data_IF_907966263140
#
_entry.id   IF_907966263140
#
_cell.length_a   1.000
_cell.length_b   1.000
_cell.length_c   1.000
_cell.angle_alpha   90.00
_cell.angle_beta   90.00
_cell.angle_gamma   90.00
#
_symmetry.space_group_name_H-M   'P 1'
#
loop_
_entity.id
_entity.type
_entity.pdbx_description
1 polymer ?
#
# COMPACT_ATOMS: atom_id res chain seq x y z
N UNK A 1 15.69 11.33 -7.25
CA UNK A 1 15.01 10.30 -5.67
C UNK A 1 16.23 10.44 -5.24
N UNK A 2 16.33 10.83 -3.92
CA UNK A 2 17.58 10.71 -2.97
C UNK A 2 17.53 9.22 -2.46
N UNK A 3 18.63 8.57 -2.35
CA UNK A 3 19.16 6.94 -1.52
C UNK A 3 18.72 8.08 -0.24
N UNK A 4 17.93 7.82 0.47
CA UNK A 4 17.83 8.28 2.15
C UNK A 4 18.90 7.12 2.46
N UNK A 5 19.91 7.66 3.09
CA UNK A 5 20.93 6.58 3.94
C UNK A 5 19.77 6.01 5.34
N UNK A 6 19.89 4.70 4.88
CA UNK A 6 18.87 4.35 6.16
C UNK A 6 20.02 4.32 7.72
N UNK A 7 19.10 4.76 8.52
CA UNK A 7 19.96 5.56 9.35
C UNK A 7 19.14 4.87 10.72
N UNK A 8 20.17 3.38 11.19
CA UNK A 8 19.19 2.80 12.40
C UNK A 8 18.93 3.49 13.29
N UNK A 9 17.67 3.29 14.22
CA UNK A 9 17.34 3.33 15.43
C UNK A 9 18.54 2.93 16.38
N UNK A 10 18.51 3.75 17.58
CA UNK A 10 19.03 3.00 18.81
C UNK A 10 19.09 2.17 19.21
N UNK A 11 17.71 1.58 19.01
CA UNK A 11 17.49 0.33 19.66
C UNK A 11 18.39 -0.83 18.60
N UNK A 12 17.55 -1.00 16.80
CA UNK A 12 18.09 -1.37 16.13
C UNK A 12 20.10 -1.73 16.05
N UNK A 13 20.89 -0.20 16.55
CA UNK A 13 22.30 -0.40 16.72
C UNK A 13 22.26 -1.39 17.71
N UNK A 14 21.94 -1.73 18.83
CA UNK A 14 21.87 -2.15 19.82
C UNK A 14 21.35 -4.14 19.64
N UNK A 15 20.41 -4.32 18.90
CA UNK A 15 20.07 -5.03 18.25
C UNK A 15 21.11 -5.93 16.99
N UNK A 16 21.58 -5.00 16.41
CA UNK A 16 22.63 -5.20 15.45
C UNK A 16 24.16 -5.71 15.84
N UNK A 17 24.41 -4.95 17.30
CA UNK A 17 25.81 -5.30 17.90
C UNK A 17 25.42 -6.22 18.52
N UNK A 18 24.47 -6.78 18.89
CA UNK A 18 24.16 -7.93 19.45
C UNK A 18 24.36 -9.45 19.11
N UNK A 19 24.31 -9.29 17.78
CA UNK A 19 24.37 -10.26 16.33
C UNK A 19 26.06 -10.71 16.49
N UNK A 20 26.26 -11.66 15.77
CA UNK A 20 28.01 -12.13 15.42
C UNK A 20 27.96 -11.61 14.17
N UNK A 21 29.54 -11.21 13.60
CA UNK A 21 29.98 -10.61 12.55
C UNK A 21 29.42 -11.55 11.19
N UNK A 22 28.91 -12.95 11.22
CA UNK A 22 28.28 -13.39 10.16
C UNK A 22 26.91 -13.70 10.53
N UNK A 23 26.21 -12.89 11.60
CA UNK A 23 25.08 -12.91 11.33
C UNK A 23 24.62 -11.34 10.82
N UNK A 24 25.35 -10.81 11.12
CA UNK A 24 24.58 -9.27 10.48
C UNK A 24 25.26 -9.24 9.35
N UNK A 25 26.28 -9.64 8.69
CA UNK A 25 26.04 -9.54 6.92
C UNK A 25 25.15 -10.31 6.87
N UNK A 26 24.79 -11.40 6.92
CA UNK A 26 23.70 -12.26 6.31
C UNK A 26 22.20 -11.43 6.64
N UNK A 27 21.77 -10.39 7.40
CA UNK A 27 20.88 -10.08 7.96
C UNK A 27 21.04 -8.36 6.46
N UNK A 28 21.97 -8.41 7.05
CA UNK A 28 21.95 -7.11 5.74
C UNK A 28 21.92 -7.64 4.49
N UNK A 29 23.10 -8.96 4.01
CA UNK A 29 22.03 -9.32 2.33
C UNK A 29 20.54 -9.50 2.25
N UNK A 30 19.74 -9.88 3.46
CA UNK A 30 18.19 -10.33 3.27
C UNK A 30 17.88 -8.30 2.92
N UNK A 31 18.16 -7.83 4.15
CA UNK A 31 17.70 -6.25 3.68
C UNK A 31 17.57 -6.18 2.15
N UNK A 32 19.05 -6.11 1.78
CA UNK A 32 19.43 -5.63 -0.10
C UNK A 32 18.39 -7.10 -1.08
N UNK A 33 17.53 -7.39 -0.14
CA UNK A 33 16.85 -8.38 -1.49
C UNK A 33 17.10 -9.65 -1.72
N UNK A 34 18.80 -10.10 -1.09
CA UNK A 34 19.68 -11.29 -1.35
C UNK A 34 18.56 -12.43 -1.17
N UNK A 35 18.48 -13.67 -1.89
CA UNK A 35 17.93 -15.07 -1.16
C UNK A 35 18.53 -15.46 -0.06
N UNK A 36 18.17 -16.55 0.90
CA UNK A 36 18.83 -16.66 2.31
C UNK A 36 20.30 -17.58 1.83
N UNK A 37 19.64 -18.05 1.13
CA UNK A 37 21.59 -19.09 0.82
C UNK A 37 22.42 -17.98 0.00
N UNK A 38 22.62 -17.30 -0.70
CA UNK A 38 22.74 -15.89 -1.17
C UNK A 38 23.66 -15.28 -0.30
N UNK A 39 22.74 -14.55 1.02
CA UNK A 39 22.96 -14.17 2.01
C UNK A 39 23.83 -14.74 2.67
N UNK A 40 23.65 -15.86 2.90
CA UNK A 40 24.73 -16.85 3.71
C UNK A 40 25.72 -17.21 3.17
N UNK A 41 25.83 -17.40 1.78
CA UNK A 41 27.15 -17.38 1.15
C UNK A 41 28.25 -16.24 1.18
N UNK A 42 27.42 -14.99 0.61
CA UNK A 42 27.86 -13.81 1.11
C UNK A 42 28.69 -13.01 2.15
N UNK A 43 28.04 -13.86 2.97
CA UNK A 43 28.11 -13.23 4.43
C UNK A 43 29.06 -14.10 4.82
N UNK A 44 29.98 -15.39 4.69
CA UNK A 44 31.08 -15.85 4.63
C UNK A 44 31.12 -17.74 5.09
N UNK A 45 29.61 -17.91 4.70
CA UNK A 45 29.41 -19.32 5.67
C UNK A 45 29.76 -20.44 5.03
N UNK A 46 30.57 -21.25 5.99
CA UNK A 46 31.34 -22.09 5.67
C UNK A 46 30.91 -23.40 5.08
N UNK A 47 29.31 -23.36 4.71
CA UNK A 47 28.63 -24.58 4.14
C UNK A 47 28.65 -24.62 2.45
N UNK A 48 29.08 -26.01 1.81
CA UNK A 48 29.14 -25.61 0.69
C UNK A 48 27.27 -26.48 0.17
N UNK A 49 27.12 -26.44 -0.81
CA UNK A 49 26.21 -26.94 -1.89
C UNK A 49 25.25 -26.59 -0.98
N UNK A 50 24.67 -28.36 -0.66
CA UNK A 50 22.86 -28.58 -0.07
C UNK A 50 23.26 -27.82 1.49
N UNK A 51 24.79 -28.68 1.93
CA UNK A 51 24.62 -27.82 3.49
C UNK A 51 24.22 -26.52 4.07
N UNK A 52 24.28 -25.65 2.57
CA UNK A 52 23.87 -23.85 3.09
C UNK A 52 22.93 -23.96 2.83
N UNK A 53 21.52 -24.65 2.13
CA UNK A 53 20.64 -24.48 2.47
C UNK A 53 20.02 -24.47 3.62
N UNK A 54 20.27 -25.64 4.36
CA UNK A 54 19.88 -26.14 5.77
C UNK A 54 20.41 -24.94 6.81
N UNK A 55 21.39 -24.44 6.57
CA UNK A 55 22.61 -23.41 7.56
C UNK A 55 21.68 -22.04 7.08
N UNK A 56 21.20 -21.80 6.01
CA UNK A 56 21.20 -20.53 5.84
C UNK A 56 19.15 -20.37 6.27
N UNK A 57 18.13 -21.53 6.29
CA UNK A 57 17.64 -21.95 6.56
C UNK A 57 17.52 -21.48 8.52
N UNK A 58 18.17 -22.20 9.06
CA UNK A 58 18.57 -22.44 10.44
C UNK A 58 19.25 -20.60 11.07
N UNK A 59 20.05 -20.23 10.45
CA UNK A 59 19.99 -18.65 10.52
C UNK A 59 18.81 -18.01 10.51
N UNK A 60 18.19 -18.12 10.34
CA UNK A 60 16.96 -16.91 10.13
C UNK A 60 16.18 -17.29 11.56
N UNK A 61 15.80 -18.69 11.82
CA UNK A 61 15.29 -19.23 12.95
C UNK A 61 16.21 -18.67 14.24
N UNK A 62 17.40 -18.47 14.19
CA UNK A 62 18.14 -17.76 15.68
C UNK A 62 17.37 -16.33 15.92
N UNK A 63 16.89 -16.47 17.05
CA UNK A 63 15.87 -15.57 17.75
C UNK A 63 16.49 -13.89 17.64
N UNK A 64 17.98 -14.11 17.95
CA UNK A 64 18.78 -12.66 17.25
C UNK A 64 18.27 -12.01 15.97
N UNK A 65 18.18 -12.98 14.95
CA UNK A 65 18.89 -12.61 13.49
C UNK A 65 17.36 -12.40 12.83
N UNK A 66 16.07 -12.90 13.88
CA UNK A 66 14.73 -12.41 13.78
C UNK A 66 14.34 -11.63 14.18
N UNK A 67 14.65 -11.18 15.87
CA UNK A 67 14.26 -9.70 16.20
C UNK A 67 14.88 -8.87 15.59
N UNK A 68 16.10 -8.81 15.02
CA UNK A 68 16.68 -7.54 14.12
C UNK A 68 15.57 -8.02 12.85
N UNK A 69 15.79 -8.53 12.35
CA UNK A 69 14.70 -8.93 10.62
C UNK A 69 13.75 -8.06 10.78
N UNK A 70 12.93 -8.37 12.06
CA UNK A 70 11.37 -8.09 12.86
C UNK A 70 11.32 -6.59 13.01
N UNK A 71 12.25 -5.67 13.42
CA UNK A 71 12.63 -4.55 13.91
C UNK A 71 12.40 -3.88 12.44
N UNK A 72 13.33 -4.63 11.96
CA UNK A 72 13.80 -3.76 10.56
C UNK A 72 12.27 -4.15 9.40
N UNK A 73 12.07 -4.71 9.07
CA UNK A 73 10.66 -4.87 8.84
C UNK A 73 9.44 -4.20 9.72
N UNK A 74 9.36 -3.92 10.38
CA UNK A 74 8.49 -3.22 10.94
C UNK A 74 8.56 -1.68 10.90
N UNK A 75 9.92 -1.26 10.37
CA UNK A 75 9.72 -0.21 10.31
C UNK A 75 9.89 0.68 8.73
N UNK A 76 10.50 -0.84 7.79
CA UNK A 76 10.05 -0.50 6.43
C UNK A 76 8.51 -0.50 6.19
N UNK A 77 7.71 -1.34 7.10
CA UNK A 77 6.47 -1.58 6.69
C UNK A 77 5.76 -0.24 7.10
N UNK A 78 5.75 0.41 8.67
CA UNK A 78 5.74 1.98 9.16
C UNK A 78 5.77 2.85 8.18
N UNK A 79 7.26 3.03 7.61
CA UNK A 79 7.21 4.11 6.51
C UNK A 79 6.53 3.95 5.16
N UNK A 80 6.00 2.41 5.36
CA UNK A 80 5.11 2.63 3.66
C UNK A 80 4.20 2.92 3.74
N UNK A 81 3.63 2.33 5.05
CA UNK A 81 2.25 2.32 5.63
C UNK A 81 1.63 4.05 6.44
N UNK A 82 0.85 4.82 5.63
CA UNK A 82 0.45 6.01 6.17
C UNK A 82 -0.39 5.27 7.27
N UNK A 83 0.15 6.35 8.14
CA UNK A 83 -0.60 6.33 9.75
C UNK A 83 -2.16 6.62 9.94
N UNK A 84 -2.53 6.23 10.71
CA UNK A 84 -3.77 6.07 10.85
C UNK A 84 -3.90 8.18 10.93
N UNK A 85 -3.39 8.87 11.74
CA UNK A 85 -3.54 10.60 12.03
C UNK A 85 -3.50 10.86 10.40
N UNK A 86 -2.51 10.63 9.47
CA UNK A 86 -2.25 10.89 8.11
C UNK A 86 -3.39 10.20 7.32
N UNK A 87 -3.75 9.67 7.36
CA UNK A 87 -5.06 9.34 6.92
C UNK A 87 -6.36 10.09 7.19
N UNK A 88 -6.28 10.29 8.14
CA UNK A 88 -7.44 11.23 8.63
C UNK A 88 -7.47 12.60 8.01
N UNK A 89 -6.09 13.04 8.20
CA UNK A 89 -5.88 13.99 7.92
C UNK A 89 -6.22 14.75 6.26
N UNK A 90 -5.83 13.45 5.26
CA UNK A 90 -6.05 13.46 4.12
C UNK A 90 -7.36 13.58 4.01
N UNK A 91 -8.28 12.28 4.09
CA UNK A 91 -9.70 12.18 4.30
C UNK A 91 -10.41 13.50 4.45
N UNK A 92 -9.82 14.19 6.07
CA UNK A 92 -10.53 15.49 5.98
C UNK A 92 -10.32 16.23 5.26
N UNK A 93 -9.11 16.38 4.37
CA UNK A 93 -8.74 17.42 3.62
C UNK A 93 -9.72 17.04 1.91
N UNK A 94 -9.63 16.15 1.64
CA UNK A 94 -10.55 15.81 0.95
C UNK A 94 -12.14 15.77 0.68
N UNK A 95 -12.48 15.31 2.08
CA UNK A 95 -13.86 15.76 2.70
C UNK A 95 -14.09 17.28 1.95
N UNK A 96 -13.29 18.75 2.44
CA UNK A 96 -13.45 19.30 2.64
C UNK A 96 -13.13 21.06 1.52
N UNK A 97 -12.64 20.06 0.58
CA UNK A 97 -12.13 20.59 -0.72
C UNK A 97 -13.55 20.85 -1.72
N UNK A 98 -14.18 21.88 -1.89
CA UNK A 98 -14.94 22.37 -3.17
C UNK A 98 -14.34 22.50 -3.86
N UNK A 99 -15.21 22.63 -5.14
CA UNK A 99 -14.98 23.12 -6.79
C UNK A 99 -14.64 24.73 -6.61
N UNK A 100 -15.35 25.45 -5.93
CA UNK A 100 -15.33 27.30 -5.31
C UNK A 100 -13.45 26.93 -5.29
N UNK A 101 -13.05 26.32 -4.11
CA UNK A 101 -11.66 26.52 -3.94
C UNK A 101 -10.56 26.23 -4.88
N UNK A 102 -11.38 25.16 -5.93
CA UNK A 102 -10.28 25.05 -7.42
C UNK A 102 -10.68 25.83 -8.79
N UNK A 103 -12.01 26.25 -8.55
CA UNK A 103 -11.91 26.78 -10.06
C UNK A 103 -12.91 28.02 -9.68
N UNK A 104 -12.77 29.05 -10.61
CA UNK A 104 -13.27 30.20 -10.54
C UNK A 104 -13.83 30.29 -12.08
N UNK A 105 -15.41 30.99 -11.47
CA UNK A 105 -16.33 31.49 -12.89
C UNK A 105 -16.99 32.30 -12.84
N UNK A 106 -16.69 32.76 -14.30
CA UNK A 106 -16.71 33.98 -14.89
C UNK A 106 -17.51 34.24 -16.15
N UNK A 107 -18.34 35.41 -16.14
CA UNK A 107 -19.36 35.31 -17.36
C UNK A 107 -18.51 36.39 -18.16
N UNK A 108 -18.10 35.93 -19.32
CA UNK A 108 -17.40 36.42 -20.40
C UNK A 108 -17.83 37.23 -21.59
N UNK A 109 -18.11 38.13 -21.94
CA UNK A 109 -18.05 38.67 -23.12
C UNK A 109 -17.42 38.04 -24.47
N UNK A 110 -17.91 37.07 -24.93
CA UNK A 110 -17.57 36.55 -25.66
C UNK A 110 -17.64 37.23 -27.70
N UNK A 111 -18.37 37.97 -27.82
CA UNK A 111 -18.89 38.92 -28.66
C UNK A 111 -19.98 39.09 -28.64
N UNK A 112 -20.54 39.60 -30.23
CA UNK A 112 -22.02 40.14 -30.67
C UNK A 112 -22.90 39.49 -31.05
N UNK A 113 -24.14 39.85 -31.22
CA UNK A 113 -24.85 38.71 -32.31
C UNK A 113 -25.05 40.02 -33.06
N UNK A 114 -25.48 39.30 -34.59
CA UNK A 114 -26.06 39.58 -35.87
C UNK A 114 -26.58 41.05 -35.08
N UNK A 115 -27.44 41.26 -34.22
CA UNK A 115 -27.97 42.39 -33.89
C UNK A 115 -27.77 43.81 -33.00
N UNK A 116 -26.13 43.02 -32.67
CA UNK A 116 -25.24 43.88 -31.75
C UNK A 116 -25.17 43.75 -30.62
N UNK A 117 -26.08 42.59 -30.15
CA UNK A 117 -26.30 42.44 -28.22
C UNK A 117 -24.87 41.54 -28.47
N UNK A 118 -24.36 42.37 -26.63
CA UNK A 118 -23.36 41.54 -26.28
C UNK A 118 -23.78 39.97 -25.71
N UNK A 119 -23.18 38.91 -26.62
CA UNK A 119 -23.17 37.24 -25.95
C UNK A 119 -22.16 37.05 -25.04
N UNK A 120 -22.57 36.54 -23.97
CA UNK A 120 -22.04 35.83 -22.69
C UNK A 120 -22.11 34.35 -22.67
N UNK A 121 -20.44 33.92 -22.30
CA UNK A 121 -20.37 32.76 -22.47
C UNK A 121 -19.73 32.81 -20.51
N UNK A 122 -20.43 31.54 -19.92
CA UNK A 122 -19.75 31.16 -18.95
C UNK A 122 -18.54 30.44 -19.25
N UNK A 123 -17.35 31.45 -18.62
CA UNK A 123 -15.60 30.61 -18.81
C UNK A 123 -15.51 30.29 -17.40
N UNK A 124 -14.57 29.83 -17.18
CA UNK A 124 -14.11 28.98 -15.77
C UNK A 124 -12.74 28.58 -15.75
N UNK A 125 -11.78 28.74 -14.97
CA UNK A 125 -10.44 28.97 -14.82
C UNK A 125 -10.06 28.68 -13.91
N UNK A 126 -8.79 27.70 -13.55
CA UNK A 126 -8.42 27.17 -12.08
C UNK A 126 -8.04 28.95 -11.50
N UNK A 127 -7.85 28.87 -10.38
CA UNK A 127 -7.63 29.36 -9.05
C UNK A 127 -5.91 29.01 -9.22
N UNK A 128 -5.19 30.69 -9.31
CA UNK A 128 -3.40 29.93 -9.11
C UNK A 128 -3.50 29.45 -7.67
N UNK A 129 -4.18 30.06 -7.02
CA UNK A 129 -4.04 29.69 -5.68
C UNK A 129 -4.32 28.22 -5.06
N UNK A 130 -5.03 27.20 -6.30
CA UNK A 130 -5.79 26.04 -5.81
C UNK A 130 -4.27 25.32 -6.60
N UNK A 131 -3.48 25.63 -7.53
CA UNK A 131 -2.13 25.02 -7.85
C UNK A 131 -1.31 25.28 -6.75
N UNK A 132 -1.31 25.82 -6.56
CA UNK A 132 -0.21 25.90 -5.09
C UNK A 132 -0.47 25.24 -3.75
N UNK A 133 -1.57 24.56 -3.76
CA UNK A 133 -2.56 24.29 -2.44
C UNK A 133 -2.38 23.05 -2.32
N UNK A 134 -1.45 22.06 -1.97
CA UNK A 134 -1.60 20.08 -1.53
C UNK A 134 -2.87 19.83 -1.51
N UNK A 135 -3.45 20.12 -0.55
CA UNK A 135 -4.76 19.88 -0.22
C UNK A 135 -5.78 20.14 -1.51
N UNK A 136 -6.33 21.25 -1.90
CA UNK A 136 -6.57 21.26 -3.04
C UNK A 136 -6.43 20.47 -4.39
N UNK A 137 -5.26 20.12 -4.66
CA UNK A 137 -4.29 19.20 -5.80
C UNK A 137 -4.54 17.97 -5.42
N UNK A 138 -4.76 17.43 -4.28
CA UNK A 138 -5.37 15.56 -3.81
C UNK A 138 -6.35 15.70 -4.14
N UNK A 139 -7.07 16.70 -4.23
CA UNK A 139 -8.91 16.33 -3.95
C UNK A 139 -9.47 16.39 -5.66
N UNK A 140 -8.16 16.39 -6.84
CA UNK A 140 -8.46 16.25 -7.87
C UNK A 140 -8.41 14.53 -7.78
N UNK A 141 -9.31 14.38 -8.85
CA UNK A 141 -9.52 12.72 -8.88
C UNK A 141 -8.72 12.44 -10.71
N UNK A 142 -9.44 13.51 -11.61
CA UNK A 142 -8.70 13.58 -13.19
C UNK A 142 -8.85 14.48 -13.60
N UNK A 143 -7.74 15.14 -14.30
CA UNK A 143 -7.94 16.36 -15.08
C UNK A 143 -6.92 16.03 -16.19
N UNK A 144 -8.07 16.54 -17.63
CA UNK A 144 -8.10 16.47 -18.93
C UNK A 144 -8.35 17.38 -19.90
N UNK A 145 -7.16 17.80 -20.53
CA UNK A 145 -7.24 18.76 -21.53
C UNK A 145 -8.30 17.99 -23.32
N UNK A 146 -9.26 18.25 -23.43
CA UNK A 146 -10.37 18.39 -24.92
C UNK A 146 -10.67 19.49 -25.74
N UNK A 147 -11.16 18.72 -27.05
CA UNK A 147 -11.18 19.80 -27.78
C UNK A 147 -12.08 20.92 -27.77
N UNK A 148 -13.12 20.64 -26.49
CA UNK A 148 -14.21 21.32 -25.93
C UNK A 148 -13.76 22.03 -24.73
N UNK A 149 -12.49 22.14 -24.30
CA UNK A 149 -12.03 22.48 -23.14
C UNK A 149 -11.41 21.65 -21.76
N UNK A 150 -11.25 21.79 -20.71
CA UNK A 150 -10.72 21.40 -19.75
C UNK A 150 -11.91 20.92 -18.99
N UNK A 151 -11.87 19.08 -18.62
CA UNK A 151 -12.41 18.28 -17.97
C UNK A 151 -11.88 18.34 -16.31
N UNK A 152 -12.41 18.77 -15.32
CA UNK A 152 -12.11 18.35 -14.07
C UNK A 152 -13.11 17.43 -13.17
N UNK A 153 -12.50 16.61 -12.36
CA UNK A 153 -13.59 15.64 -11.44
C UNK A 153 -12.66 16.07 -10.29
N UNK A 154 -13.78 15.51 -9.19
CA UNK A 154 -13.10 15.66 -7.88
C UNK A 154 -13.52 14.40 -7.14
N UNK A 155 -12.38 13.91 -6.17
CA UNK A 155 -12.41 12.98 -5.30
C UNK A 155 -14.38 13.27 -4.65
N UNK A 156 -14.85 12.21 -4.50
CA UNK A 156 -16.47 12.53 -3.81
C UNK A 156 -15.97 12.68 -2.66
N UNK A 157 -16.25 14.04 -1.73
CA UNK A 157 -16.36 14.07 -0.44
C UNK A 157 -17.41 13.45 0.44
N UNK A 158 -18.29 13.00 0.19
CA UNK A 158 -19.00 12.22 0.83
C UNK A 158 -18.57 10.83 1.42
N UNK A 159 -17.72 10.21 0.36
CA UNK A 159 -17.54 8.86 0.45
C UNK A 159 -16.01 9.14 1.31
N UNK A 160 -15.40 10.22 1.72
CA UNK A 160 -14.45 10.58 2.49
C UNK A 160 -14.86 10.90 3.38
N UNK A 161 -15.94 11.73 3.74
CA UNK A 161 -16.73 11.83 5.35
C UNK A 161 -17.42 10.21 5.94
N UNK A 162 -17.92 9.62 4.60
CA UNK A 162 -18.16 8.35 5.61
C UNK A 162 -17.23 7.50 5.63
N UNK A 163 -15.78 7.43 5.20
CA UNK A 163 -14.68 6.51 5.87
C UNK A 163 -13.87 6.79 7.37
N UNK A 164 -14.43 8.42 7.26
CA UNK A 164 -13.84 9.13 8.15
C UNK A 164 -14.79 8.52 9.44
N UNK A 165 -16.04 8.30 8.95
CA UNK A 165 -17.14 8.25 10.13
C UNK A 165 -17.10 6.90 10.64
N UNK A 166 -16.82 5.92 9.60
CA UNK A 166 -16.81 4.24 10.40
C UNK A 166 -15.22 4.30 10.63
N UNK A 167 -14.57 5.04 10.46
CA UNK A 167 -12.97 5.20 11.17
C UNK A 167 -12.78 5.63 12.74
N UNK A 168 -13.86 6.62 12.77
CA UNK A 168 -14.44 7.30 13.83
C UNK A 168 -15.26 6.70 15.35
N UNK A 169 -16.08 5.36 14.51
CA UNK A 169 -17.11 4.87 15.21
C UNK A 169 -18.49 5.86 15.45
N UNK A 170 -18.87 6.48 14.22
CA UNK A 170 -19.95 7.27 14.51
C UNK A 170 -20.88 6.66 14.59
N UNK A 171 -20.91 6.13 13.33
CA UNK A 171 -21.59 4.62 12.98
C UNK A 171 -22.08 3.36 14.54
N UNK A 172 -23.39 2.66 14.54
CA UNK A 172 -23.51 1.99 15.65
C UNK A 172 -22.65 0.81 14.67
N UNK A 173 -22.11 -0.18 15.91
CA UNK A 173 -21.27 -1.72 15.53
C UNK A 173 -22.57 -2.16 14.56
N UNK A 174 -21.81 -2.20 12.63
CA UNK A 174 -22.40 -3.63 11.99
C UNK A 174 -22.06 -4.88 12.83
N UNK A 175 -23.70 -5.54 12.84
CA UNK A 175 -23.61 -6.91 13.33
C UNK A 175 -23.28 -7.73 11.95
N UNK A 176 -22.34 -8.66 11.80
CA UNK A 176 -22.48 -9.26 10.55
C UNK A 176 -22.87 -10.72 11.18
N UNK A 177 -23.89 -11.01 10.45
CA UNK A 177 -24.05 -12.62 10.89
C UNK A 177 -23.37 -13.30 9.84
N UNK A 178 -22.45 -14.64 10.62
CA UNK A 178 -22.21 -15.23 9.73
C UNK A 178 -22.79 -16.59 9.77
N UNK A 179 -24.10 -16.42 8.22
CA UNK A 179 -24.87 -18.26 8.25
C UNK A 179 -24.25 -18.59 7.15
N UNK A 180 -23.40 -19.95 7.46
CA UNK A 180 -23.38 -21.25 6.50
C UNK A 180 -24.62 -20.97 5.64
N UNK A 181 -24.90 -21.72 4.48
CA UNK A 181 -25.66 -21.97 3.00
C UNK A 181 -26.56 -22.76 3.75
N UNK A 182 -26.36 -23.56 5.05
CA UNK A 182 -26.81 -24.50 6.22
C UNK A 182 -27.46 -24.28 7.51
N UNK A 183 -26.80 -23.48 7.66
CA UNK A 183 -26.92 -22.63 8.87
C UNK A 183 -26.46 -23.61 10.41
N UNK A 184 -25.87 -23.82 9.09
CA UNK A 184 -24.56 -24.93 10.77
C UNK A 184 -23.47 -24.05 10.78
N UNK A 185 -22.72 -24.16 12.04
CA UNK A 185 -21.32 -23.38 12.08
C UNK A 185 -20.46 -24.37 11.77
N UNK A 186 -20.72 -25.87 11.80
CA UNK A 186 -19.96 -27.00 12.00
C UNK A 186 -18.92 -27.21 10.53
N UNK A 187 -17.80 -27.59 10.54
CA UNK A 187 -16.77 -27.89 9.86
C UNK A 187 -17.29 -29.17 8.70
N UNK A 188 -17.61 -29.07 7.40
CA UNK A 188 -17.97 -30.36 6.56
C UNK A 188 -16.80 -31.26 6.28
N UNK A 189 -17.38 -32.61 7.00
CA UNK A 189 -16.15 -34.08 7.11
C UNK A 189 -15.44 -33.52 5.87
N UNK A 190 -14.12 -33.50 5.82
CA UNK A 190 -13.29 -33.82 4.76
C UNK A 190 -12.92 -35.16 3.84
N UNK A 191 -13.72 -35.54 3.15
CA UNK A 191 -13.95 -37.19 2.36
C UNK A 191 -12.32 -36.97 1.52
N UNK A 192 -11.73 -37.99 1.96
CA UNK A 192 -10.18 -38.52 1.96
C UNK A 192 -10.84 -39.56 0.62
N UNK A 193 -10.75 -39.50 -0.39
CA UNK A 193 -10.63 -40.54 -1.50
C UNK A 193 -9.08 -41.57 -1.23
N UNK A 194 -9.04 -42.57 -1.13
CA UNK A 194 -7.99 -43.34 -1.24
C UNK A 194 -7.87 -44.10 -2.66
N UNK A 195 -6.85 -43.84 -3.49
CA UNK A 195 -7.00 -44.44 -4.99
C UNK A 195 -5.95 -45.46 -4.85
N UNK A 196 -6.66 -46.64 -5.12
CA UNK A 196 -5.49 -47.56 -5.33
C UNK A 196 -4.70 -47.87 -6.47
N UNK A 197 -3.29 -47.95 -6.10
CA UNK A 197 -2.18 -47.94 -7.33
C UNK A 197 -1.96 -49.58 -8.01
N UNK A 198 -2.66 -48.72 -9.47
CA UNK A 198 -2.24 -50.02 -10.76
C UNK A 198 -1.22 -50.57 -10.45
N UNK A 199 -1.18 -52.19 -10.34
CA UNK A 199 -0.29 -53.12 -10.62
C UNK A 199 0.05 -53.17 -11.95
N UNK A 200 1.21 -52.47 -12.84
CA UNK A 200 1.59 -52.93 -13.94
C UNK A 200 2.17 -54.35 -13.80
N UNK A 201 1.58 -55.39 -14.28
CA UNK A 201 1.79 -56.33 -14.57
C UNK A 201 2.82 -56.86 -15.80
N UNK A 202 3.59 -56.98 -16.03
CA UNK A 202 5.00 -57.15 -16.99
C UNK A 202 4.74 -58.56 -17.58
N UNK A 203 4.79 -58.82 -18.00
CA UNK A 203 4.80 -60.60 -18.56
C UNK A 203 4.52 -60.98 -20.30
N UNK A 204 5.81 -61.04 -21.18
CA UNK A 204 5.92 -61.25 -22.24
C UNK A 204 5.56 -63.23 -21.87
N UNK A 205 4.64 -63.38 -22.90
CA UNK A 205 4.73 -64.71 -24.00
C UNK A 205 3.98 -64.59 -24.89
#
# INVERSE_FOLDING_TARGET
MAQKKLTLTDEQKVLFDALTPLQQKFALGILKGLNQVDAYRKAGGKAEKESAHVQASRMISFDKVKTFLDAMNQEAVSDAVMSRQEALERLSAMGRVSLHDIAEFSNSQIGEDEEGRPVFQAAWQFKESALQSPAAMSAISELTTGKDGIKLKLHDPKAAIKQLADLMGWEAPKKVDLSSTDGSMSPQPSKIVLVAGGQHDNSEN
#
